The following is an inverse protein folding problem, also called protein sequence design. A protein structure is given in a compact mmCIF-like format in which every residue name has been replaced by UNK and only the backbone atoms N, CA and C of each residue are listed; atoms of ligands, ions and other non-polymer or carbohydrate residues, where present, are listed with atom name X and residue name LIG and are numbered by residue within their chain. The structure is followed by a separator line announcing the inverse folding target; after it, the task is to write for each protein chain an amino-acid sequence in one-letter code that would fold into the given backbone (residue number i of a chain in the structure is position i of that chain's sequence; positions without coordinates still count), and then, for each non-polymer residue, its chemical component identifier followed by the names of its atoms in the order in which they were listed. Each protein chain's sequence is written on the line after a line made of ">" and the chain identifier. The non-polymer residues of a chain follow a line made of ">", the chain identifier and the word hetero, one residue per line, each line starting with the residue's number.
data_IF_004052250165
#
_entry.id   IF_004052250165
#
_cell.length_a   1.000
_cell.length_b   1.000
_cell.length_c   1.000
_cell.angle_alpha   90.00
_cell.angle_beta   90.00
_cell.angle_gamma   90.00
#
_symmetry.space_group_name_H-M   'P 1'
#
loop_
_entity.id
_entity.type
_entity.pdbx_description
1 polymer ?
#
# COMPACT_ATOMS: atom_id res chain seq x y z
N UNK A 1 3.47 3.16 8.87
CA UNK A 1 2.33 1.74 8.13
C UNK A 1 2.22 0.59 9.08
N UNK A 2 1.33 0.06 9.07
CA UNK A 2 1.34 -1.18 9.78
C UNK A 2 0.88 -2.58 9.28
N UNK A 3 1.47 -3.52 9.67
CA UNK A 3 2.24 -4.98 9.42
C UNK A 3 1.07 -5.41 9.76
N UNK A 4 0.46 -6.83 9.17
CA UNK A 4 -0.50 -7.60 9.82
C UNK A 4 0.05 -8.40 11.35
N UNK A 5 1.06 -8.50 11.91
CA UNK A 5 1.73 -9.39 12.53
C UNK A 5 1.30 -7.82 13.73
N UNK A 6 1.29 -7.16 13.90
CA UNK A 6 1.09 -6.18 15.03
C UNK A 6 2.63 -5.27 15.01
N UNK A 7 3.77 -5.36 13.88
CA UNK A 7 4.67 -4.32 13.60
C UNK A 7 4.58 -3.49 12.71
N UNK A 8 5.02 -2.39 12.90
CA UNK A 8 5.13 -1.21 12.04
C UNK A 8 6.21 -1.21 11.21
N UNK A 9 5.86 -0.31 10.21
CA UNK A 9 7.17 -0.47 9.28
C UNK A 9 7.43 1.65 9.65
N UNK A 10 8.71 1.75 9.74
CA UNK A 10 9.06 3.34 10.02
C UNK A 10 10.16 3.50 8.78
N UNK A 11 10.44 4.93 8.76
CA UNK A 11 10.76 5.31 7.45
C UNK A 11 12.29 5.33 8.03
N UNK A 12 13.69 4.93 7.52
CA UNK A 12 15.07 5.58 8.25
C UNK A 12 14.72 7.23 8.13
N UNK A 13 15.73 7.87 9.51
CA UNK A 13 15.56 9.71 9.14
C UNK A 13 16.35 10.24 9.01
N UNK A 14 17.62 9.29 8.43
CA UNK A 14 19.09 9.37 8.68
C UNK A 14 19.64 9.55 7.02
N UNK A 15 20.71 9.54 6.37
CA UNK A 15 21.54 10.27 5.19
C UNK A 15 20.93 9.74 4.22
N UNK A 16 19.81 8.48 4.42
CA UNK A 16 19.41 7.65 3.19
C UNK A 16 17.95 7.71 3.50
N UNK A 17 17.44 8.57 4.45
CA UNK A 17 16.12 8.95 4.25
C UNK A 17 15.22 8.60 3.10
N UNK A 18 13.68 8.18 3.03
CA UNK A 18 13.06 7.82 2.04
C UNK A 18 13.18 6.44 1.41
N UNK A 19 14.22 5.62 1.69
CA UNK A 19 15.22 4.64 0.47
C UNK A 19 15.17 3.40 1.32
N UNK A 20 15.55 3.07 2.83
CA UNK A 20 15.00 2.34 3.87
C UNK A 20 13.85 2.60 5.01
N UNK A 21 13.45 1.30 5.24
CA UNK A 21 12.46 0.95 5.92
C UNK A 21 12.86 -0.03 7.02
N UNK A 22 12.80 0.43 8.60
CA UNK A 22 12.78 -0.77 9.44
C UNK A 22 11.42 -1.11 10.01
N UNK A 23 11.46 -2.30 10.47
CA UNK A 23 10.29 -3.09 11.12
C UNK A 23 10.33 -3.24 12.37
N UNK A 24 9.82 -2.24 12.95
CA UNK A 24 9.67 -1.58 14.38
C UNK A 24 8.65 -2.57 15.34
N UNK A 25 9.05 -3.25 16.33
CA UNK A 25 8.15 -3.64 17.40
C UNK A 25 6.79 -2.83 18.23
N UNK A 26 6.34 -3.17 18.86
CA UNK A 26 5.21 -2.80 19.66
C UNK A 26 5.97 -1.72 20.79
N UNK A 27 6.75 -1.47 21.03
CA UNK A 27 7.76 -0.99 22.13
C UNK A 27 8.90 0.05 21.33
N UNK A 28 8.69 0.05 19.99
CA UNK A 28 8.96 1.19 19.09
C UNK A 28 11.00 0.76 18.46
N UNK A 29 11.19 -0.42 18.94
CA UNK A 29 12.94 -1.02 18.82
C UNK A 29 12.44 -1.68 17.36
N UNK A 30 13.73 -1.58 16.61
CA UNK A 30 14.20 -1.79 15.78
C UNK A 30 14.20 -3.04 15.64
N UNK A 31 13.48 -4.20 14.90
CA UNK A 31 13.99 -5.62 15.12
C UNK A 31 14.56 -6.25 13.79
N UNK A 32 14.40 -5.29 12.56
CA UNK A 32 15.23 -5.40 11.35
C UNK A 32 14.72 -4.50 10.37
N UNK A 33 15.96 -4.59 9.37
CA UNK A 33 15.22 -3.81 7.87
C UNK A 33 14.07 -4.40 7.31
N UNK A 34 13.00 -3.64 6.72
CA UNK A 34 12.07 -4.31 5.77
C UNK A 34 12.78 -4.80 4.72
N UNK A 35 11.73 -5.57 4.15
CA UNK A 35 11.93 -6.14 2.83
C UNK A 35 11.14 -5.06 1.48
N UNK A 36 11.53 -5.30 0.24
CA UNK A 36 10.56 -4.45 -0.39
C UNK A 36 8.77 -5.14 -0.58
N UNK A 37 9.00 -6.49 -0.46
CA UNK A 37 7.58 -6.61 -0.69
C UNK A 37 6.51 -6.55 0.46
N UNK A 38 7.30 -6.03 2.26
CA UNK A 38 6.55 -5.46 3.26
C UNK A 38 6.03 -4.18 3.47
N UNK A 39 7.13 -3.31 2.66
CA UNK A 39 6.85 -1.85 2.33
C UNK A 39 6.31 -1.49 1.60
N UNK A 40 5.79 -2.38 0.09
CA UNK A 40 4.52 -2.74 -0.60
C UNK A 40 3.26 -2.58 0.06
N UNK A 41 3.81 -3.85 0.60
CA UNK A 41 2.39 -4.61 1.04
C UNK A 41 1.86 -3.41 1.97
N UNK A 42 2.77 -3.13 2.90
CA UNK A 42 1.80 -2.06 3.95
C UNK A 42 1.47 -0.74 3.48
N UNK A 43 2.34 -0.28 2.02
CA UNK A 43 1.68 0.47 1.42
C UNK A 43 0.39 0.32 0.57
N UNK A 44 0.15 -0.38 0.45
CA UNK A 44 -1.44 -1.40 -0.12
C UNK A 44 -2.38 -1.34 0.60
N UNK A 45 -2.04 -1.84 1.71
CA UNK A 45 -3.23 -1.85 2.41
C UNK A 45 -3.51 -0.79 3.67
N UNK A 46 -2.34 0.59 3.56
CA UNK A 46 -2.52 2.08 3.63
C UNK A 46 -3.53 2.40 2.61
N UNK A 47 -3.13 2.03 1.98
CA UNK A 47 -4.01 2.74 0.81
C UNK A 47 -5.89 2.12 0.56
N UNK A 48 -5.36 0.98 1.24
CA UNK A 48 -6.96 -0.01 0.86
C UNK A 48 -7.81 0.83 2.49
N UNK A 49 -7.08 1.21 3.17
CA UNK A 49 -7.58 1.50 4.54
C UNK A 49 -8.36 2.92 4.09
N UNK A 50 -7.31 3.88 3.49
CA UNK A 50 -7.72 5.37 3.38
C UNK A 50 -9.17 5.24 2.75
N UNK A 51 -8.94 4.40 1.50
CA UNK A 51 -9.93 4.33 0.23
C UNK A 51 -11.56 3.78 1.25
N UNK A 52 -11.26 2.80 2.17
CA UNK A 52 -12.35 2.31 3.05
C UNK A 52 -12.99 3.52 4.21
N UNK A 53 -11.50 4.22 4.48
CA UNK A 53 -12.49 5.63 5.13
C UNK A 53 -13.07 6.38 4.33
N UNK A 54 -13.08 6.87 3.21
CA UNK A 54 -13.49 7.74 2.48
C UNK A 54 -15.10 6.94 2.18
N UNK A 55 -14.78 5.91 1.82
CA UNK A 55 -16.29 5.12 1.54
C UNK A 55 -17.37 4.82 2.83
N UNK A 56 -16.70 4.90 3.54
CA UNK A 56 -17.72 4.77 5.09
C UNK A 56 -18.11 6.36 5.77
N UNK A 57 -17.30 7.26 5.26
CA UNK A 57 -17.45 8.66 4.93
C UNK A 57 -18.92 8.97 4.13
N UNK A 58 -18.54 8.56 3.15
CA UNK A 58 -19.38 8.41 1.94
C UNK A 58 -20.90 8.25 2.43
N UNK A 59 -20.73 6.77 2.96
CA UNK A 59 -21.49 6.38 3.60
C UNK A 59 -22.37 6.65 4.70
N UNK A 60 -21.67 7.71 5.32
CA UNK A 60 -22.14 8.59 6.47
C UNK A 60 -22.83 10.08 6.37
N UNK A 61 -22.62 10.34 5.24
CA UNK A 61 -22.93 11.42 4.54
C UNK A 61 -24.06 11.40 3.39
N UNK A 62 -24.99 10.12 3.31
CA UNK A 62 -26.02 9.99 2.34
C UNK A 62 -25.29 9.98 0.87
N UNK A 63 -24.57 8.62 0.86
CA UNK A 63 -24.39 8.51 -0.50
C UNK A 63 -25.05 8.64 -1.81
N UNK A 64 -24.76 9.75 -2.69
CA UNK A 64 -25.70 9.82 -3.96
C UNK A 64 -25.08 8.80 -4.94
N UNK A 65 -25.85 8.09 -5.99
CA UNK A 65 -25.42 7.21 -6.83
C UNK A 65 -24.48 7.93 -7.85
N UNK A 66 -24.47 9.38 -7.93
CA UNK A 66 -23.10 9.71 -8.75
C UNK A 66 -21.90 9.20 -7.82
N UNK A 67 -21.85 9.58 -6.75
CA UNK A 67 -20.70 9.50 -5.17
C UNK A 67 -20.11 8.05 -5.70
N UNK A 68 -21.22 6.98 -5.90
CA UNK A 68 -20.76 5.69 -5.62
C UNK A 68 -20.29 5.15 -7.04
N UNK A 69 -21.05 6.09 -8.27
CA UNK A 69 -20.63 5.49 -9.52
C UNK A 69 -18.63 5.89 -9.99
N UNK A 70 -18.64 7.05 -9.44
CA UNK A 70 -17.26 8.06 -9.34
C UNK A 70 -16.40 6.81 -8.22
N UNK A 71 -16.77 6.56 -7.45
CA UNK A 71 -15.42 5.44 -6.49
C UNK A 71 -15.27 4.13 -6.92
N UNK A 72 -16.36 3.89 -7.59
CA UNK A 72 -16.61 2.17 -8.65
C UNK A 72 -15.26 2.28 -9.76
N UNK A 73 -15.94 3.53 -10.53
CA UNK A 73 -14.72 3.56 -11.33
C UNK A 73 -13.55 3.98 -11.57
N UNK A 74 -13.32 4.52 -9.93
CA UNK A 74 -11.90 4.86 -9.81
C UNK A 74 -11.38 3.46 -9.06
N UNK A 75 -11.76 3.05 -8.37
CA UNK A 75 -11.28 1.53 -7.98
C UNK A 75 -11.54 0.59 -9.12
N UNK A 76 -12.10 0.68 -9.88
CA UNK A 76 -12.28 -0.27 -11.13
C UNK A 76 -10.90 -0.16 -12.33
N UNK A 77 -10.27 1.65 -12.50
CA UNK A 77 -9.17 2.13 -13.30
C UNK A 77 -8.11 1.71 -12.38
N UNK A 78 -7.97 1.91 -11.27
CA UNK A 78 -6.73 1.25 -10.02
C UNK A 78 -6.55 -0.52 -10.10
N UNK A 79 -7.52 -0.87 -10.02
CA UNK A 79 -7.54 -2.41 -10.17
C UNK A 79 -7.05 -2.56 -11.85
N UNK A 80 -6.99 -2.01 -12.99
CA UNK A 80 -7.23 -2.13 -14.27
C UNK A 80 -5.48 -1.95 -14.35
N UNK A 81 -4.62 -0.56 -13.23
CA UNK A 81 -3.62 -0.42 -12.81
C UNK A 81 -2.66 -1.29 -12.35
N UNK A 82 -3.07 -2.01 -11.52
CA UNK A 82 -2.61 -2.86 -10.85
C UNK A 82 -1.85 -4.28 -11.31
N UNK A 83 -3.33 -4.90 -12.44
CA UNK A 83 -3.54 -5.71 -12.92
C UNK A 83 -2.59 -5.69 -14.53
N UNK A 84 -2.48 -4.42 -14.88
CA UNK A 84 -0.89 -4.37 -15.83
C UNK A 84 0.29 -3.80 -15.06
N UNK A 85 0.61 -3.51 -14.22
CA UNK A 85 1.63 -3.75 -13.83
C UNK A 85 2.66 -4.95 -13.14
N UNK A 86 1.29 -5.75 -12.52
CA UNK A 86 1.95 -7.29 -12.00
C UNK A 86 1.64 -8.34 -13.67
N UNK A 87 1.06 -7.95 -14.52
CA UNK A 87 1.00 -8.48 -15.99
C UNK A 87 2.61 -7.97 -16.45
N UNK A 88 3.03 -7.47 -16.26
CA UNK A 88 4.23 -6.68 -17.24
C UNK A 88 5.32 -6.97 -16.71
N UNK A 89 5.50 -8.02 -15.52
CA UNK A 89 6.71 -8.28 -14.80
C UNK A 89 7.13 -9.76 -14.80
N UNK A 90 6.21 -10.26 -15.57
CA UNK A 90 6.77 -11.88 -16.19
C UNK A 90 7.74 -11.97 -17.56
N UNK A 91 8.39 -10.61 -18.04
CA UNK A 91 8.91 -10.26 -19.39
C UNK A 91 10.36 -10.40 -19.15
N UNK A 92 10.64 -10.17 -17.81
CA UNK A 92 12.55 -9.27 -18.01
C UNK A 92 13.18 -10.44 -16.78
N UNK A 93 13.01 -11.64 -16.69
CA UNK A 93 13.78 -12.80 -15.82
C UNK A 93 13.76 -13.59 -17.52
N UNK A 94 15.12 -13.48 -18.05
CA UNK A 94 15.90 -14.60 -19.05
C UNK A 94 16.16 -13.74 -20.20
N UNK A 95 17.99 -12.84 -19.49
CA UNK A 95 18.82 -13.61 -21.14
C UNK A 95 20.14 -12.76 -20.28
N UNK A 96 20.98 -13.74 -19.47
CA UNK A 96 22.37 -13.99 -19.08
C UNK A 96 22.86 -14.80 -20.74
N UNK A 97 23.54 -13.85 -21.01
CA UNK A 97 25.00 -14.59 -21.62
C UNK A 97 25.65 -13.82 -22.66
#
# INVERSE_FOLDING_TARGET
>A
MRLPCGLSLRPYSGPFAGSLHFVVDSNGEVVRNATVLEVQLAKALHELERTAEVMRHAASSGITPEALAFAADHASSAAHRIKSEVSGHDIQSGEAS
#
